data_IF_769093769007
#
_entry.id   IF_769093769007
#
_cell.length_a   1.000
_cell.length_b   1.000
_cell.length_c   1.000
_cell.angle_alpha   90.00
_cell.angle_beta   90.00
_cell.angle_gamma   90.00
#
_symmetry.space_group_name_H-M   'P 1'
#
loop_
_entity.id
_entity.type
_entity.pdbx_description
1 polymer ?
#
# COMPACT_ATOMS: atom_id res chain seq x y z
N UNK A 1 21.48 24.16 -42.66
CA UNK A 1 21.54 23.65 -41.68
C UNK A 1 21.02 22.23 -41.27
N UNK A 2 22.35 21.29 -40.20
CA UNK A 2 22.59 20.41 -39.90
C UNK A 2 21.91 20.36 -38.61
N UNK A 3 21.37 19.12 -38.20
CA UNK A 3 21.08 19.13 -36.70
C UNK A 3 22.54 18.54 -36.27
N UNK A 4 22.69 18.82 -34.88
CA UNK A 4 23.85 18.48 -33.81
C UNK A 4 23.65 17.41 -33.64
N UNK A 5 24.83 16.50 -33.71
CA UNK A 5 25.12 15.46 -33.18
C UNK A 5 25.04 15.41 -31.71
N UNK A 6 23.93 14.31 -30.91
CA UNK A 6 24.01 14.29 -29.65
C UNK A 6 25.35 13.01 -29.20
N UNK A 7 26.47 13.66 -28.62
CA UNK A 7 27.66 13.28 -28.45
C UNK A 7 26.99 12.08 -27.12
N UNK A 8 26.94 10.27 -27.23
CA UNK A 8 27.25 9.68 -26.60
C UNK A 8 28.08 9.19 -26.46
N UNK A 9 28.88 9.72 -25.04
CA UNK A 9 29.83 8.85 -24.27
C UNK A 9 29.50 7.30 -24.19
N UNK A 10 30.51 6.74 -24.39
CA UNK A 10 30.27 5.16 -23.32
C UNK A 10 29.82 5.03 -22.03
N UNK A 11 28.93 4.34 -22.58
CA UNK A 11 28.01 3.96 -21.07
C UNK A 11 28.79 3.61 -20.12
N UNK A 12 28.95 4.57 -18.85
CA UNK A 12 29.68 3.95 -17.46
C UNK A 12 28.68 2.38 -17.58
N UNK A 13 29.88 1.46 -16.64
CA UNK A 13 29.30 0.50 -16.05
C UNK A 13 28.32 0.42 -15.37
N UNK A 14 28.21 1.72 -14.44
CA UNK A 14 26.81 1.68 -13.53
C UNK A 14 25.81 1.62 -14.63
N UNK A 15 25.57 2.46 -15.86
CA UNK A 15 24.42 2.70 -16.74
C UNK A 15 24.03 1.23 -17.46
N UNK A 16 24.93 0.15 -17.66
CA UNK A 16 24.68 -1.16 -18.22
C UNK A 16 24.23 -1.65 -16.76
N UNK A 17 24.71 -1.70 -15.73
CA UNK A 17 24.03 -2.31 -14.19
C UNK A 17 22.37 -2.31 -14.08
N UNK A 18 21.90 -0.68 -14.21
CA UNK A 18 20.85 -0.29 -14.19
C UNK A 18 19.92 -0.52 -15.27
N UNK A 19 20.47 -0.77 -16.66
CA UNK A 19 19.44 -1.41 -17.38
C UNK A 19 19.54 -2.85 -17.86
N UNK A 20 20.09 -3.84 -16.58
CA UNK A 20 19.74 -4.94 -16.46
C UNK A 20 18.82 -5.19 -15.83
N UNK A 21 18.69 -4.15 -14.50
CA UNK A 21 17.91 -4.21 -13.74
C UNK A 21 16.25 -4.67 -13.71
N UNK A 22 15.46 -5.85 -14.25
CA UNK A 22 14.05 -5.77 -14.21
C UNK A 22 13.56 -4.61 -13.39
N UNK A 23 13.13 -3.53 -13.99
CA UNK A 23 12.27 -2.84 -13.20
C UNK A 23 10.88 -3.37 -13.36
N UNK A 24 10.66 -3.04 -12.10
CA UNK A 24 9.81 -3.30 -11.25
C UNK A 24 8.42 -2.18 -11.18
N UNK A 25 7.63 -1.85 -12.18
CA UNK A 25 6.18 -1.30 -12.44
C UNK A 25 5.13 -1.46 -11.55
N UNK A 26 4.76 -0.66 -10.97
CA UNK A 26 3.46 -1.07 -10.32
C UNK A 26 2.50 -1.23 -11.30
N UNK A 27 1.72 -2.39 -10.79
CA UNK A 27 0.31 -2.53 -11.71
C UNK A 27 -0.58 -2.66 -10.72
N UNK A 28 -1.13 -2.15 -9.75
CA UNK A 28 -2.31 -2.23 -9.22
C UNK A 28 -1.79 -1.00 -7.78
N UNK A 29 -2.91 -0.66 -7.04
CA UNK A 29 -2.94 0.34 -6.25
C UNK A 29 -3.41 -0.72 -4.99
N UNK A 30 -2.91 -0.99 -4.22
CA UNK A 30 -3.36 -1.53 -2.81
C UNK A 30 -4.32 -1.63 -1.79
N UNK A 31 -3.61 -0.50 -1.13
CA UNK A 31 -3.65 0.29 0.26
C UNK A 31 -3.55 1.34 0.55
N UNK A 32 -3.85 2.47 1.41
CA UNK A 32 -3.94 3.51 1.63
C UNK A 32 -3.90 3.56 3.30
N UNK A 33 -2.64 3.73 4.25
CA UNK A 33 -2.35 3.62 5.50
C UNK A 33 -2.09 4.89 6.00
N UNK A 34 -3.28 5.21 6.87
CA UNK A 34 -3.69 6.52 7.74
C UNK A 34 -2.85 6.66 9.32
N UNK A 35 -2.08 7.33 9.26
CA UNK A 35 -1.29 7.77 10.51
C UNK A 35 -2.44 8.61 11.49
N UNK A 36 -3.20 8.54 12.50
CA UNK A 36 -3.68 8.91 13.43
C UNK A 36 -3.86 9.27 14.87
N UNK A 37 -3.95 10.01 15.82
CA UNK A 37 -3.82 10.17 17.12
C UNK A 37 -5.17 9.41 17.72
N UNK A 38 -4.65 9.10 19.03
CA UNK A 38 -5.81 7.63 19.85
C UNK A 38 -6.72 8.32 19.92
N UNK A 39 -7.08 9.89 19.80
CA UNK A 39 -8.47 10.10 20.40
C UNK A 39 -9.70 10.00 19.11
N UNK A 40 -8.84 9.72 17.68
CA UNK A 40 -9.29 9.57 16.70
C UNK A 40 -9.22 8.07 15.57
N UNK A 41 -8.65 7.47 16.57
CA UNK A 41 -8.69 6.30 16.16
C UNK A 41 -9.87 5.11 15.52
N UNK A 42 -10.54 4.98 16.54
CA UNK A 42 -11.76 4.45 17.06
C UNK A 42 -13.10 5.01 15.99
N UNK A 43 -13.07 6.35 16.30
CA UNK A 43 -14.34 7.31 15.17
C UNK A 43 -13.99 6.93 14.06
N UNK A 44 -12.09 7.17 13.47
CA UNK A 44 -11.90 6.64 11.93
C UNK A 44 -12.47 5.36 11.40
N UNK A 45 -12.36 4.54 12.24
CA UNK A 45 -12.10 3.16 11.63
C UNK A 45 -14.22 3.25 11.63
N UNK A 46 -15.18 3.40 12.37
CA UNK A 46 -16.20 3.86 12.06
C UNK A 46 -16.95 4.40 11.05
N UNK A 47 -16.13 5.33 10.75
CA UNK A 47 -16.43 6.24 9.60
C UNK A 47 -16.18 5.79 8.15
N UNK A 48 -15.07 4.81 8.55
CA UNK A 48 -14.77 4.38 6.99
C UNK A 48 -15.87 3.27 6.80
N UNK A 49 -15.76 2.65 7.96
CA UNK A 49 -16.50 1.48 7.49
C UNK A 49 -18.15 1.87 6.98
N UNK A 50 -18.46 2.93 7.96
CA UNK A 50 -19.80 3.54 7.49
C UNK A 50 -19.69 3.84 5.51
N UNK A 51 -19.21 5.12 5.64
CA UNK A 51 -18.46 5.50 4.39
C UNK A 51 -18.42 4.80 2.95
N UNK A 52 -17.58 3.89 3.45
CA UNK A 52 -17.30 2.72 2.06
C UNK A 52 -17.79 1.57 2.00
N UNK A 53 -18.52 1.19 3.08
CA UNK A 53 -19.61 -0.10 3.50
C UNK A 53 -18.27 -0.92 3.61
N UNK A 54 -17.22 -0.77 4.52
CA UNK A 54 -16.43 -1.45 4.27
C UNK A 54 -16.01 -2.00 5.64
N UNK A 55 -15.57 -3.79 5.65
CA UNK A 55 -15.95 -4.75 6.31
C UNK A 55 -13.88 -4.54 7.31
N UNK A 56 -14.23 -4.72 8.81
CA UNK A 56 -12.84 -5.37 9.47
C UNK A 56 -12.01 -6.38 9.19
N UNK A 57 -11.05 -6.63 8.49
CA UNK A 57 -10.33 -8.03 8.25
C UNK A 57 -9.56 -7.75 9.71
N UNK A 58 -8.80 -7.30 10.18
CA UNK A 58 -8.65 -7.25 11.28
C UNK A 58 -8.17 -5.98 12.39
N UNK A 59 -8.14 -5.89 13.44
CA UNK A 59 -8.10 -4.80 14.27
C UNK A 59 -7.26 -5.45 15.49
N UNK A 60 -6.43 -4.42 16.39
CA UNK A 60 -6.01 -4.32 17.77
C UNK A 60 -6.05 -3.00 17.74
N UNK A 61 -5.35 -2.84 19.37
CA UNK A 61 -5.25 -1.25 19.99
C UNK A 61 -4.44 -0.55 19.00
N UNK A 62 -3.82 -0.59 18.11
CA UNK A 62 -3.18 0.30 17.46
C UNK A 62 -2.90 0.29 15.49
N UNK A 63 -3.50 -1.06 15.28
CA UNK A 63 -4.06 -1.11 13.63
C UNK A 63 -5.39 -1.74 13.83
N UNK A 64 -5.82 -0.95 12.43
CA UNK A 64 -6.84 -1.94 11.69
C UNK A 64 -6.83 -1.96 10.68
N UNK A 65 -6.97 -2.74 9.86
CA UNK A 65 -7.37 -3.34 8.32
C UNK A 65 -8.91 -3.19 8.12
N UNK A 66 -9.00 -2.63 6.97
CA UNK A 66 -10.69 -2.47 6.16
C UNK A 66 -10.34 -2.97 5.58
N UNK A 67 -11.56 -3.80 4.62
CA UNK A 67 -12.06 -3.97 3.36
C UNK A 67 -13.52 -3.90 2.87
N UNK A 68 -13.38 -3.75 1.69
CA UNK A 68 -14.53 -3.36 0.55
C UNK A 68 -14.99 -3.94 -0.21
N UNK A 69 -13.92 -4.53 -1.04
CA UNK A 69 -13.89 -5.69 -1.66
C UNK A 69 -13.10 -6.95 -1.78
N UNK A 70 -12.47 -7.85 -2.42
CA UNK A 70 -11.89 -9.26 -2.36
C UNK A 70 -10.70 -9.28 -1.49
N UNK A 71 -9.95 -7.88 -2.32
CA UNK A 71 -8.82 -7.68 -1.42
C UNK A 71 -8.50 -7.84 0.12
N UNK A 72 -7.32 -8.18 0.85
CA UNK A 72 -7.02 -8.16 2.06
C UNK A 72 -7.24 -7.48 2.62
N UNK A 73 -6.58 -6.05 2.44
CA UNK A 73 -7.33 -5.06 2.91
C UNK A 73 -7.06 -3.56 1.87
N UNK A 74 -8.21 -2.67 1.88
CA UNK A 74 -7.92 -1.37 1.07
C UNK A 74 -7.19 -0.03 1.74
N UNK A 75 -7.30 -0.17 3.06
CA UNK A 75 -7.54 0.76 4.34
C UNK A 75 -6.62 0.32 5.29
N UNK A 76 -5.67 0.54 5.92
CA UNK A 76 -4.70 0.77 7.28
C UNK A 76 -5.55 1.92 8.07
N UNK A 77 -5.76 1.96 9.20
CA UNK A 77 -5.76 3.17 10.38
C UNK A 77 -4.73 2.72 11.35
N UNK A 78 -3.69 3.35 11.46
CA UNK A 78 -2.82 3.26 12.55
C UNK A 78 -2.48 4.02 13.38
N UNK A 79 -3.10 4.02 14.97
CA UNK A 79 -3.03 4.66 15.52
C UNK A 79 -0.93 5.25 15.94
N UNK A 80 -1.04 6.56 16.62
CA UNK A 80 -0.01 7.12 16.61
C UNK A 80 -0.14 7.74 17.59
N UNK A 81 0.46 6.92 18.99
CA UNK A 81 0.44 7.68 20.01
C UNK A 81 1.73 8.71 20.50
N UNK A 82 2.41 8.82 19.64
CA UNK A 82 3.41 10.23 19.64
C UNK A 82 3.06 11.61 19.16
N UNK A 83 1.41 11.60 17.75
CA UNK A 83 0.93 12.17 17.42
C UNK A 83 0.16 13.33 18.63
N UNK A 84 0.34 14.35 18.62
CA UNK A 84 -0.61 15.32 19.44
C UNK A 84 -1.79 16.13 18.58
N UNK A 85 -2.62 16.31 19.29
CA UNK A 85 -4.06 17.09 18.64
C UNK A 85 -3.85 17.98 18.33
N UNK A 86 -4.49 18.13 16.56
CA UNK A 86 -4.37 19.96 16.20
C UNK A 86 -5.12 20.71 16.25
N UNK A 87 -4.91 22.03 16.68
CA UNK A 87 -5.88 23.00 16.67
C UNK A 87 -7.11 22.98 15.49
N UNK A 88 -8.75 23.12 15.82
CA UNK A 88 -9.31 23.42 15.07
C UNK A 88 -8.77 24.40 13.88
N UNK A 89 -9.35 23.55 12.30
CA UNK A 89 -8.88 24.88 11.44
C UNK A 89 -7.30 24.76 10.89
N UNK A 90 -6.56 24.01 11.28
CA UNK A 90 -5.08 23.66 10.84
C UNK A 90 -5.01 22.51 10.28
N UNK A 91 -4.50 22.73 8.94
CA UNK A 91 -4.39 21.62 7.79
C UNK A 91 -3.56 20.43 8.41
N UNK A 92 -3.72 19.45 8.08
CA UNK A 92 -2.89 18.27 8.33
C UNK A 92 -2.35 16.93 8.07
N UNK A 93 -1.04 16.29 7.69
CA UNK A 93 -0.89 15.34 7.07
C UNK A 93 -1.39 14.12 7.84
N UNK A 94 -2.38 13.47 7.17
CA UNK A 94 -2.52 12.52 7.89
C UNK A 94 -2.41 10.76 7.11
N UNK A 95 -1.92 11.04 6.28
CA UNK A 95 -1.06 9.94 5.29
C UNK A 95 0.13 9.48 6.00
N UNK A 96 -0.19 8.13 6.16
CA UNK A 96 1.23 7.71 6.17
C UNK A 96 1.93 6.93 5.01
N UNK A 97 0.96 6.02 4.23
CA UNK A 97 1.61 5.43 2.92
C UNK A 97 0.68 4.93 2.12
N UNK A 98 0.94 4.80 0.66
CA UNK A 98 0.06 4.03 -0.19
C UNK A 98 0.78 3.37 -0.92
N UNK A 99 0.75 1.96 -0.91
CA UNK A 99 1.49 0.80 -1.10
C UNK A 99 0.43 0.03 -2.97
N UNK A 100 1.50 -0.43 -3.20
CA UNK A 100 0.88 -0.68 -4.96
C UNK A 100 1.91 -2.13 -5.14
N UNK A 101 0.44 -2.93 -5.60
CA UNK A 101 1.62 -4.31 -6.23
C UNK A 101 2.11 -4.19 -7.48
N UNK A 102 3.54 -4.52 -7.03
CA UNK A 102 4.05 -5.06 -8.43
C UNK A 102 4.20 -6.27 -8.82
N UNK A 103 4.38 -6.40 -10.46
CA UNK A 103 4.69 -7.57 -11.14
C UNK A 103 5.38 -8.53 -10.65
N UNK A 104 5.18 -9.60 -9.34
CA UNK A 104 5.62 -10.71 -9.29
C UNK A 104 5.70 -11.44 -10.81
N UNK A 105 7.12 -11.91 -10.90
CA UNK A 105 7.77 -12.55 -12.49
C UNK A 105 7.69 -14.34 -11.87
N UNK A 106 7.34 -14.72 -11.03
CA UNK A 106 6.66 -16.16 -10.76
C UNK A 106 5.30 -16.18 -10.38
N UNK A 107 4.69 -17.36 -11.27
CA UNK A 107 2.85 -16.94 -10.77
C UNK A 107 3.26 -18.09 -9.29
N UNK A 108 1.63 -17.64 -8.73
CA UNK A 108 1.60 -17.93 -7.20
C UNK A 108 1.34 -19.19 -6.92
N UNK A 109 1.34 -20.27 -8.04
CA UNK A 109 0.56 -21.74 -8.34
C UNK A 109 1.49 -22.65 -7.94
N UNK A 110 2.99 -22.26 -7.00
CA UNK A 110 3.84 -23.07 -6.83
C UNK A 110 3.91 -23.12 -5.31
N UNK A 111 3.79 -21.95 -4.29
CA UNK A 111 3.85 -21.90 -3.23
C UNK A 111 3.34 -21.90 -1.84
N UNK A 112 2.20 -22.27 -2.32
CA UNK A 112 0.70 -22.34 -1.79
C UNK A 112 0.01 -23.44 -2.06
N UNK A 113 -0.42 -24.61 -1.85
CA UNK A 113 -1.22 -25.62 -1.68
C UNK A 113 -1.13 -26.93 -2.25
N UNK A 114 -0.29 -27.95 -1.59
CA UNK A 114 -0.34 -29.11 -1.83
C UNK A 114 -1.47 -29.54 -0.74
N UNK A 115 -2.86 -29.95 -1.58
CA UNK A 115 -3.43 -30.22 -0.87
C UNK A 115 -4.55 -29.69 0.58
N UNK A 116 -6.12 -29.52 -0.76
CA UNK A 116 -6.64 -28.69 0.49
C UNK A 116 -7.88 -30.22 0.73
N UNK A 117 -7.92 -30.09 2.00
CA UNK A 117 -9.76 -30.70 2.09
C UNK A 117 -10.40 -29.54 3.07
N UNK A 118 -11.72 -28.80 2.48
CA UNK A 118 -13.04 -28.32 2.53
C UNK A 118 -12.94 -27.37 4.46
N UNK A 119 -13.62 -26.50 3.96
CA UNK A 119 -14.14 -25.71 5.09
C UNK A 119 -12.73 -24.66 5.76
N UNK A 120 -12.68 -24.13 4.94
CA UNK A 120 -12.37 -22.14 5.79
C UNK A 120 -11.78 -21.73 4.96
N UNK A 121 -12.37 -20.38 5.21
CA UNK A 121 -13.08 -19.13 4.29
C UNK A 121 -11.79 -18.44 3.39
N UNK A 122 -12.05 -18.36 1.88
CA UNK A 122 -11.00 -17.54 1.23
C UNK A 122 -11.69 -15.79 1.59
N UNK A 123 -10.19 -15.35 1.60
CA UNK A 123 -10.45 -13.87 2.16
C UNK A 123 -11.79 -12.91 2.36
#
# INVERSE_FOLDING_TARGET
MAPSAVHHGPLSSSDALISKAKRQTPQALCHVGLGKIPEHYHPMIDWYCAVLNAHITHQDNVLAFLRYDAEHHRSAIVKRDNLASKPKGVMCVGLDHIACATRHSQPWRSIICPSRPTGCCPC
#
